data_IF_756400058808
#
_entry.id   IF_756400058808
#
_cell.length_a   1.000
_cell.length_b   1.000
_cell.length_c   1.000
_cell.angle_alpha   90.00
_cell.angle_beta   90.00
_cell.angle_gamma   90.00
#
_symmetry.space_group_name_H-M   'P 1'
#
loop_
_entity.id
_entity.type
_entity.pdbx_description
1 polymer ?
#
# COMPACT_ATOMS: atom_id res chain seq x y z
N UNK A 1 3.01 -4.97 5.60
CA UNK A 1 1.33 -4.46 5.50
C UNK A 1 1.35 -2.84 4.95
N UNK A 2 1.00 -3.02 3.73
CA UNK A 2 0.61 -2.20 3.11
C UNK A 2 1.61 -2.49 1.51
N UNK A 3 0.71 -2.65 1.21
CA UNK A 3 0.59 -3.11 -0.30
C UNK A 3 0.08 -1.84 -1.38
N UNK A 4 0.02 -2.53 -2.29
CA UNK A 4 0.13 -1.29 -3.94
C UNK A 4 -1.07 -0.70 -3.84
N UNK A 5 -2.27 -0.76 -2.66
CA UNK A 5 -3.19 -0.12 -2.39
C UNK A 5 -2.85 1.33 -1.98
N UNK A 6 -2.18 1.27 -0.66
CA UNK A 6 -1.61 2.84 -0.18
C UNK A 6 -0.53 3.33 -1.68
N UNK A 7 0.25 2.52 -1.92
CA UNK A 7 1.25 3.22 -3.01
C UNK A 7 -0.03 3.87 -4.30
N UNK A 8 -1.10 3.21 -4.65
CA UNK A 8 -1.81 3.65 -5.44
C UNK A 8 -3.19 4.99 -5.68
N UNK A 9 -3.17 4.78 -3.64
CA UNK A 9 -4.12 5.74 -3.28
C UNK A 9 -3.30 7.39 -3.29
N UNK A 10 -2.16 7.15 -3.23
CA UNK A 10 -0.73 8.32 -3.11
C UNK A 10 -0.77 9.54 -4.40
N UNK A 11 -1.77 10.28 -4.29
CA UNK A 11 -1.60 11.27 -5.40
C UNK A 11 -0.23 12.24 -5.50
N UNK A 12 0.72 12.35 -4.58
CA UNK A 12 1.84 12.53 -4.33
C UNK A 12 2.75 11.75 -5.16
N UNK A 13 3.94 12.25 -6.16
CA UNK A 13 4.58 11.38 -6.74
C UNK A 13 5.97 11.53 -5.90
N UNK A 14 6.64 9.97 -5.60
CA UNK A 14 7.43 9.71 -4.40
C UNK A 14 7.37 9.86 -3.41
N UNK A 15 5.97 10.44 -2.86
CA UNK A 15 5.82 10.39 -1.42
C UNK A 15 5.42 8.85 -0.93
N UNK A 16 5.27 7.75 -2.02
CA UNK A 16 5.22 6.39 -1.14
C UNK A 16 6.13 5.46 -2.02
N UNK A 17 7.24 5.44 -1.48
CA UNK A 17 7.52 4.37 -2.44
C UNK A 17 8.06 2.89 -1.94
N UNK A 18 8.21 1.76 -3.10
CA UNK A 18 8.09 0.36 -2.45
C UNK A 18 9.95 -0.19 -3.37
N UNK A 19 10.40 -0.96 -2.33
CA UNK A 19 11.65 -0.95 -2.54
C UNK A 19 12.18 -2.75 -3.07
N UNK A 20 12.75 -3.25 -4.01
CA UNK A 20 12.83 -4.23 -5.06
C UNK A 20 12.47 -5.83 -4.13
N UNK A 21 12.98 -5.58 -2.98
CA UNK A 21 12.15 -6.44 -2.02
C UNK A 21 10.83 -6.13 -1.43
N UNK A 22 9.88 -5.51 -1.96
CA UNK A 22 9.00 -4.95 -1.81
C UNK A 22 8.61 -4.14 -0.36
N UNK A 23 9.47 -3.92 0.22
CA UNK A 23 9.05 -3.08 1.80
C UNK A 23 8.50 -1.80 0.31
N UNK A 24 7.48 -1.26 1.62
CA UNK A 24 6.99 -0.08 1.12
C UNK A 24 7.34 1.28 2.12
N UNK A 25 7.61 1.82 1.53
CA UNK A 25 8.17 3.32 2.76
C UNK A 25 7.85 4.76 2.27
N UNK A 26 7.50 5.48 3.31
CA UNK A 26 6.82 7.47 3.32
C UNK A 26 8.01 8.14 2.94
N UNK A 27 8.61 8.58 2.22
CA UNK A 27 9.42 9.93 1.61
C UNK A 27 8.45 11.23 2.59
N UNK A 28 8.69 11.27 3.72
CA UNK A 28 7.64 12.08 4.59
C UNK A 28 8.00 13.62 3.94
N UNK A 29 9.49 14.34 2.98
CA UNK A 29 9.82 15.24 2.36
C UNK A 29 8.54 15.55 1.17
N UNK A 30 8.19 14.28 0.57
CA UNK A 30 7.02 14.13 -0.42
C UNK A 30 5.73 13.94 0.13
N UNK A 31 5.31 13.82 1.19
CA UNK A 31 4.17 13.63 2.07
C UNK A 31 3.30 15.17 1.49
N UNK A 32 2.33 15.15 1.20
CA UNK A 32 1.36 16.30 1.76
C UNK A 32 0.33 16.14 2.41
N UNK A 33 0.44 15.05 3.03
CA UNK A 33 -0.67 14.95 3.99
C UNK A 33 -2.03 14.93 3.72
N UNK A 34 -2.79 14.77 2.94
CA UNK A 34 -4.26 14.11 2.24
C UNK A 34 -4.74 13.13 2.50
N UNK A 35 -3.86 12.00 3.53
CA UNK A 35 -4.67 11.05 4.14
C UNK A 35 -5.19 10.10 3.25
N UNK A 36 -4.81 10.06 2.07
CA UNK A 36 -5.67 9.21 0.77
C UNK A 36 -5.33 7.71 1.44
N UNK A 37 -3.69 7.23 2.00
CA UNK A 37 -3.14 6.22 1.65
C UNK A 37 -3.67 5.76 3.45
N UNK A 38 -4.64 6.39 4.34
CA UNK A 38 -4.85 5.89 5.34
C UNK A 38 -6.22 5.21 5.36
N UNK A 39 -7.41 5.96 4.27
CA UNK A 39 -8.69 5.88 3.97
C UNK A 39 -8.77 4.62 2.95
N UNK A 40 -7.49 4.12 1.92
CA UNK A 40 -7.32 3.43 0.97
C UNK A 40 -6.52 1.92 1.81
N UNK A 41 -5.95 2.09 3.09
CA UNK A 41 -5.86 0.97 3.55
C UNK A 41 -6.37 0.53 4.28
N UNK A 42 -7.08 -1.24 4.01
CA UNK A 42 -8.20 -1.86 4.75
C UNK A 42 -7.71 -2.50 6.08
N UNK A 43 -6.33 -2.34 6.67
CA UNK A 43 -5.92 -2.58 7.84
C UNK A 43 -5.66 -1.01 9.02
N UNK A 44 -5.87 -0.10 8.27
CA UNK A 44 -5.84 1.25 9.26
C UNK A 44 -4.27 1.68 9.60
N UNK A 45 -3.68 0.87 8.76
CA UNK A 45 -1.68 0.74 9.32
C UNK A 45 -1.28 2.18 9.56
N UNK A 46 -1.26 2.81 8.01
CA UNK A 46 -0.83 4.45 7.96
C UNK A 46 -1.32 4.79 8.87
N UNK A 47 -0.43 5.93 10.21
CA UNK A 47 -0.83 6.90 10.92
C UNK A 47 -0.68 8.56 10.31
N UNK A 48 -1.56 9.38 10.60
CA UNK A 48 -1.41 10.62 10.82
C UNK A 48 -0.99 10.93 11.64
N UNK A 49 -0.32 12.12 11.54
CA UNK A 49 0.88 12.85 12.39
C UNK A 49 -0.16 14.60 12.40
N UNK A 50 -0.67 14.96 13.37
CA UNK A 50 -1.19 16.23 13.19
C UNK A 50 -0.37 17.28 13.39
N UNK A 51 1.03 16.97 13.87
CA UNK A 51 1.48 18.22 14.59
C UNK A 51 2.64 18.39 13.26
N UNK A 52 3.19 17.17 12.77
CA UNK A 52 4.03 17.14 11.19
C UNK A 52 2.90 17.73 10.00
N UNK A 53 1.96 17.16 10.04
CA UNK A 53 0.79 17.07 8.90
C UNK A 53 1.44 15.70 7.77
N UNK A 54 1.87 15.09 8.54
CA UNK A 54 2.51 13.97 7.52
C UNK A 54 2.08 12.44 8.17
N UNK A 55 1.92 11.48 6.73
CA UNK A 55 1.53 10.20 7.24
C UNK A 55 3.19 9.48 7.33
N UNK A 56 2.84 8.49 8.82
CA UNK A 56 4.01 7.50 8.47
C UNK A 56 3.37 6.01 9.18
N UNK A 57 4.25 5.03 8.69
CA UNK A 57 4.05 3.49 9.02
C UNK A 57 5.16 3.16 9.61
N UNK A 58 5.04 1.41 10.09
CA UNK A 58 6.28 1.11 9.73
C UNK A 58 6.79 0.49 8.65
N UNK A 59 8.31 1.09 8.40
CA UNK A 59 9.10 0.64 6.70
C UNK A 59 9.54 -0.35 6.78
N UNK A 60 9.61 -1.69 7.96
CA UNK A 60 10.34 -2.50 8.46
C UNK A 60 11.72 -2.27 8.60
N UNK A 61 11.98 -1.12 8.72
CA UNK A 61 13.72 -1.13 9.38
C UNK A 61 14.43 -1.19 8.32
N UNK A 62 14.09 -0.32 6.70
CA UNK A 62 14.47 -0.68 5.08
C UNK A 62 16.07 -0.49 5.37
N UNK A 63 16.42 0.91 5.97
CA UNK A 63 17.91 0.98 6.26
C UNK A 63 18.71 -0.62 7.03
N UNK A 64 18.35 -0.88 7.93
CA UNK A 64 19.08 -1.95 8.19
C UNK A 64 19.08 -3.56 7.72
N UNK A 65 17.62 -3.30 7.25
CA UNK A 65 17.47 -4.37 6.20
C UNK A 65 18.64 -4.70 4.99
N UNK A 66 18.32 -3.40 3.99
CA UNK A 66 19.71 -3.01 2.98
C UNK A 66 20.90 -3.10 3.69
N UNK A 67 20.99 -2.91 4.51
CA UNK A 67 22.80 -3.59 5.57
C UNK A 67 22.76 -5.18 5.84
N UNK A 68 22.15 -5.45 5.54
CA UNK A 68 22.06 -7.11 6.21
C UNK A 68 21.75 -7.45 7.35
N UNK A 69 21.40 -5.97 8.38
CA UNK A 69 20.55 -6.78 9.57
C UNK A 69 19.69 -6.67 9.87
N UNK A 70 18.61 -7.93 10.68
CA UNK A 70 17.41 -7.68 11.13
C UNK A 70 16.71 -6.51 11.57
N UNK A 71 15.30 -6.17 11.49
CA UNK A 71 14.35 -5.15 11.81
C UNK A 71 14.61 -5.10 13.17
N UNK A 72 14.75 -3.90 13.75
CA UNK A 72 15.33 -3.54 15.45
C UNK A 72 14.33 -4.14 16.05
N UNK A 73 12.56 -4.86 15.81
CA UNK A 73 11.43 -5.27 16.64
C UNK A 73 12.27 -6.59 16.92
N UNK A 74 12.71 -7.20 15.77
CA UNK A 74 12.99 -8.74 16.06
C UNK A 74 14.04 -8.67 17.14
N UNK A 75 15.29 -8.00 16.73
CA UNK A 75 16.40 -8.18 17.31
C UNK A 75 16.13 -7.80 18.86
N UNK A 76 15.08 -7.14 19.15
CA UNK A 76 15.04 -6.94 20.74
C UNK A 76 13.53 -7.63 21.25
N UNK A 77 13.04 -8.69 20.44
CA UNK A 77 11.71 -9.24 21.21
C UNK A 77 12.67 -10.70 22.25
N UNK A 78 12.65 -10.76 23.70
CA UNK A 78 12.69 -11.37 24.58
C UNK A 78 11.96 -12.65 24.47
N UNK A 79 11.18 -12.66 23.44
CA UNK A 79 10.63 -14.10 23.80
C UNK A 79 10.63 -14.72 22.44
N UNK A 80 11.36 -14.21 21.53
CA UNK A 80 11.47 -14.88 19.91
C UNK A 80 10.42 -14.65 19.36
N UNK A 81 9.14 -13.81 19.73
CA UNK A 81 7.71 -13.97 19.00
C UNK A 81 7.41 -13.46 17.71
N UNK A 82 8.77 -12.76 17.78
CA UNK A 82 8.40 -11.96 15.78
C UNK A 82 9.88 -12.42 15.40
N UNK A 83 9.65 -12.75 14.26
CA UNK A 83 10.56 -13.85 13.43
C UNK A 83 10.84 -13.05 12.14
N UNK A 84 12.10 -12.68 11.30
CA UNK A 84 11.95 -12.18 10.01
C UNK A 84 12.83 -13.32 9.08
N UNK A 85 12.57 -13.38 7.79
CA UNK A 85 13.11 -13.84 7.00
C UNK A 85 12.51 -14.02 5.58
N UNK A 86 12.94 -14.95 4.39
CA UNK A 86 12.24 -14.43 3.21
C UNK A 86 10.50 -15.02 3.56
N UNK A 87 9.53 -14.42 2.60
CA UNK A 87 8.59 -14.90 2.70
C UNK A 87 8.07 -16.41 2.97
N UNK A 88 8.73 -16.93 1.98
CA UNK A 88 8.68 -18.13 1.87
C UNK A 88 9.30 -19.22 2.99
N UNK A 89 10.47 -18.86 3.84
CA UNK A 89 10.22 -19.24 4.83
C UNK A 89 9.63 -19.36 6.11
N UNK A 90 9.40 -17.58 5.92
CA UNK A 90 8.45 -17.53 7.23
C UNK A 90 6.33 -18.09 7.10
N UNK A 91 6.29 -18.71 5.98
CA UNK A 91 5.42 -19.11 5.52
C UNK A 91 5.41 -20.85 6.20
N UNK A 92 6.28 -20.99 5.87
CA UNK A 92 6.65 -22.43 6.26
C UNK A 92 6.99 -22.43 8.21
N UNK A 93 7.67 -21.64 8.74
CA UNK A 93 7.73 -21.53 10.16
C UNK A 93 6.41 -21.00 10.90
N UNK A 94 5.87 -20.32 10.27
CA UNK A 94 4.05 -20.22 10.20
C UNK A 94 3.44 -21.24 10.29
N UNK A 95 3.11 -21.91 9.22
CA UNK A 95 2.59 -23.74 9.42
C UNK A 95 2.84 -24.56 10.48
N UNK A 96 4.13 -24.54 10.69
CA UNK A 96 4.99 -25.20 11.81
C UNK A 96 4.38 -24.79 12.66
N UNK A 97 3.96 -23.24 13.69
CA UNK A 97 3.91 -22.90 14.53
C UNK A 97 2.15 -23.15 14.73
N UNK A 98 1.27 -23.04 13.69
CA UNK A 98 -0.12 -23.76 13.88
C UNK A 98 -0.04 -25.05 14.03
N UNK A 99 0.07 -26.36 13.50
CA UNK A 99 0.82 -27.21 14.35
C UNK A 99 0.98 -27.25 15.53
N UNK A 100 1.97 -26.81 15.72
CA UNK A 100 2.35 -26.65 17.15
C UNK A 100 1.12 -26.49 17.95
N UNK A 101 0.56 -25.12 17.92
CA UNK A 101 -0.54 -24.58 18.57
C UNK A 101 -2.19 -25.92 18.50
N UNK A 102 -2.03 -26.03 17.43
CA UNK A 102 -3.04 -27.14 17.27
C UNK A 102 -2.96 -28.57 17.98
N UNK A 103 -1.67 -29.13 17.94
CA UNK A 103 -1.25 -29.89 19.16
C UNK A 103 -1.46 -29.69 20.88
N UNK A 104 -1.26 -28.30 21.13
CA UNK A 104 -1.42 -27.65 21.85
C UNK A 104 -3.35 -27.38 22.51
N UNK A 105 -3.65 -27.92 22.02
CA UNK A 105 -5.31 -27.47 21.64
C UNK A 105 -6.01 -26.33 21.61
N UNK A 106 -5.41 -25.98 20.30
CA UNK A 106 -5.93 -24.69 19.65
C UNK A 106 -6.39 -25.50 18.42
N UNK A 107 -7.12 -25.86 18.60
CA UNK A 107 -7.90 -26.41 17.16
C UNK A 107 -8.00 -25.59 15.64
N UNK A 108 -8.45 -24.32 16.53
CA UNK A 108 -8.75 -22.92 14.91
C UNK A 108 -7.85 -22.54 15.07
N UNK A 109 -6.20 -22.70 15.25
CA UNK A 109 -5.31 -21.87 14.77
C UNK A 109 -4.98 -21.83 13.91
N UNK A 110 -4.94 -20.74 12.91
CA UNK A 110 -4.52 -20.24 11.49
C UNK A 110 -3.48 -19.41 11.53
N UNK A 111 -2.65 -19.07 10.13
CA UNK A 111 -2.24 -18.11 9.83
C UNK A 111 -3.12 -17.08 8.85
N UNK A 112 -2.89 -15.68 9.77
CA UNK A 112 -3.28 -14.87 9.31
C UNK A 112 -2.57 -13.81 8.19
N UNK A 113 -3.20 -14.44 6.59
CA UNK A 113 -2.16 -13.61 5.46
C UNK A 113 -3.64 -13.47 4.61
N UNK A 114 -3.95 -12.92 4.53
CA UNK A 114 -5.07 -12.69 3.45
C UNK A 114 -4.96 -12.33 2.00
N UNK A 115 -5.60 -13.10 1.68
CA UNK A 115 -5.97 -13.59 -0.20
C UNK A 115 -6.82 -12.36 -0.78
N UNK A 116 -7.46 -11.65 -0.11
CA UNK A 116 -8.12 -10.73 -1.06
C UNK A 116 -7.06 -9.43 -1.19
N UNK A 117 -6.40 -9.45 -0.39
CA UNK A 117 -5.27 -8.69 -0.70
C UNK A 117 -3.79 -8.76 -2.02
N UNK A 118 -3.42 -9.66 -1.87
CA UNK A 118 -2.59 -10.87 -2.64
C UNK A 118 -1.89 -11.26 -1.60
N UNK A 119 -2.05 -11.41 -0.49
CA UNK A 119 -0.95 -11.81 0.55
C UNK A 119 -0.58 -9.69 1.77
N UNK A 120 -0.35 -10.36 2.54
CA UNK A 120 1.06 -9.34 3.37
C UNK A 120 2.19 -10.13 4.04
N UNK A 121 3.18 -8.56 4.01
CA UNK A 121 4.40 -8.78 4.82
C UNK A 121 4.41 -9.03 6.04
N UNK A 122 3.38 -9.09 6.68
CA UNK A 122 3.43 -8.94 8.07
C UNK A 122 2.60 -10.23 8.07
N UNK A 123 2.83 -11.20 8.77
CA UNK A 123 1.98 -12.26 9.31
C UNK A 123 1.60 -12.60 10.38
N UNK A 124 0.35 -12.81 11.12
CA UNK A 124 -0.14 -13.46 12.50
C UNK A 124 -0.32 -15.08 12.48
N UNK A 125 0.86 -15.73 13.24
CA UNK A 125 -0.02 -16.92 13.94
C UNK A 125 -1.06 -16.48 15.00
N UNK A 126 -1.93 -16.79 15.22
CA UNK A 126 -3.35 -16.85 15.72
C UNK A 126 -3.51 -18.08 16.28
N UNK A 127 -4.36 -18.14 17.78
CA UNK A 127 -4.62 -19.29 18.27
C UNK A 127 -6.29 -19.63 18.00
N UNK A 128 -7.09 -18.62 17.57
CA UNK A 128 -8.18 -18.87 17.39
C UNK A 128 -8.57 -17.71 15.86
N UNK A 129 -8.29 -18.66 14.67
CA UNK A 129 -8.42 -18.03 13.26
C UNK A 129 -10.01 -17.61 13.26
N UNK A 130 -10.76 -18.35 13.91
CA UNK A 130 -12.50 -17.88 13.87
C UNK A 130 -12.73 -17.10 14.45
N UNK A 131 -12.26 -16.13 15.20
CA UNK A 131 -12.32 -15.00 15.80
C UNK A 131 -10.97 -13.88 15.61
N UNK A 132 -10.94 -13.74 14.56
CA UNK A 132 -10.03 -12.46 13.86
C UNK A 132 -10.53 -10.87 14.70
N UNK A 133 -12.32 -10.49 14.58
CA UNK A 133 -12.14 -9.41 15.39
C UNK A 133 -11.63 -9.69 16.88
N UNK A 134 -11.38 -10.28 17.76
CA UNK A 134 -10.63 -10.62 18.97
C UNK A 134 -8.72 -9.78 18.83
N UNK A 135 -8.46 -9.86 17.72
CA UNK A 135 -7.30 -9.59 17.44
C UNK A 135 -7.06 -8.03 16.64
N UNK A 136 -8.57 -7.18 16.28
CA UNK A 136 -8.45 -6.68 15.46
C UNK A 136 -7.80 -6.41 13.97
N UNK A 137 -8.30 -7.70 13.57
CA UNK A 137 -7.85 -8.22 12.58
C UNK A 137 -9.13 -8.73 11.22
N UNK A 138 -8.98 -7.61 10.14
CA UNK A 138 -10.50 -8.16 9.28
C UNK A 138 -9.87 -9.18 8.94
N UNK A 139 -11.45 -9.66 8.63
CA UNK A 139 -11.67 -10.87 8.56
C UNK A 139 -11.59 -11.68 6.57
N UNK A 140 -11.84 -10.22 5.70
CA UNK A 140 -11.58 -10.30 4.43
C UNK A 140 -11.45 -8.79 3.86
N UNK A 141 -10.11 -8.44 4.17
CA UNK A 141 -9.93 -6.94 3.83
C UNK A 141 -9.77 -7.17 2.08
N UNK A 142 -10.25 -6.64 1.30
CA UNK A 142 -10.08 -5.84 -0.03
C UNK A 142 -9.87 -4.43 -0.14
N UNK A 143 -8.47 -4.73 -0.94
CA UNK A 143 -8.27 -3.47 -2.07
C UNK A 143 -9.72 -2.58 -2.21
N UNK A 144 -9.84 -1.21 -1.56
CA UNK A 144 -10.73 -0.56 -2.12
C UNK A 144 -10.13 0.04 -3.61
N UNK A 145 -10.55 -0.40 -4.60
CA UNK A 145 -10.19 0.33 -6.11
C UNK A 145 -10.76 1.72 -6.73
N UNK A 146 -11.75 1.80 -5.50
CA UNK A 146 -13.06 2.73 -6.35
C UNK A 146 -12.80 4.19 -6.43
N UNK A 147 -11.84 4.67 -5.30
CA UNK A 147 -11.55 6.50 -5.58
C UNK A 147 -10.44 5.81 -6.79
N UNK A 148 -9.86 5.07 -6.61
CA UNK A 148 -9.00 5.48 -8.12
C UNK A 148 -9.06 4.57 -9.41
N UNK A 149 -9.85 3.91 -9.68
CA UNK A 149 -10.79 3.64 -10.84
C UNK A 149 -11.61 4.96 -11.46
N UNK A 150 -12.31 6.06 -10.42
CA UNK A 150 -13.03 6.73 -10.97
C UNK A 150 -11.52 7.62 -11.28
N UNK A 151 -11.17 8.16 -10.39
CA UNK A 151 -9.75 9.11 -10.65
C UNK A 151 -9.10 8.78 -11.73
N UNK A 152 -8.44 7.26 -12.10
CA UNK A 152 -7.69 6.65 -13.28
C UNK A 152 -8.47 7.14 -14.72
N UNK A 153 -10.20 6.63 -14.94
CA UNK A 153 -11.21 6.74 -15.88
C UNK A 153 -11.42 8.57 -16.07
N UNK A 154 -11.16 9.35 -14.83
CA UNK A 154 -11.61 10.63 -15.06
C UNK A 154 -10.08 11.32 -16.21
N UNK A 155 -9.27 10.96 -15.34
CA UNK A 155 -7.88 11.30 -16.29
C UNK A 155 -7.79 11.10 -17.63
N UNK A 156 -8.22 9.25 -17.94
CA UNK A 156 -7.92 9.26 -19.49
C UNK A 156 -8.94 10.01 -20.17
N UNK A 157 -10.54 10.30 -19.69
CA UNK A 157 -11.15 11.28 -19.97
C UNK A 157 -10.73 12.54 -20.72
N UNK A 158 -10.71 13.65 -19.53
CA UNK A 158 -9.51 14.47 -19.36
C UNK A 158 -8.51 14.42 -20.77
N UNK A 159 -7.59 13.05 -21.17
CA UNK A 159 -6.87 13.35 -21.68
C UNK A 159 -7.23 13.19 -23.07
N UNK A 160 -8.21 12.41 -23.54
CA UNK A 160 -8.60 12.30 -24.45
C UNK A 160 -9.52 13.66 -25.08
N UNK A 161 -10.67 14.01 -24.10
CA UNK A 161 -11.06 15.73 -24.23
C UNK A 161 -9.56 16.52 -24.91
N UNK A 162 -8.64 16.98 -24.16
CA UNK A 162 -7.47 17.52 -24.40
C UNK A 162 -6.67 17.49 -25.75
N UNK A 163 -6.64 15.89 -25.79
CA UNK A 163 -6.20 15.40 -27.37
C UNK A 163 -7.18 15.99 -28.36
N UNK A 164 -8.26 15.81 -28.46
CA UNK A 164 -9.74 15.97 -29.27
C UNK A 164 -9.53 17.67 -29.20
N UNK A 165 -9.57 18.67 -28.31
CA UNK A 165 -9.29 20.09 -28.41
C UNK A 165 -8.23 20.22 -29.01
N UNK A 166 -6.91 20.19 -29.13
CA UNK A 166 -5.63 20.14 -29.64
C UNK A 166 -5.61 19.80 -31.26
N UNK A 167 -6.37 18.82 -31.67
CA UNK A 167 -6.84 18.61 -32.87
C UNK A 167 -7.57 18.90 -33.30
N UNK A 168 -8.68 19.76 -32.77
CA UNK A 168 -9.74 20.71 -33.40
C UNK A 168 -9.03 22.18 -33.67
N UNK A 169 -8.42 21.99 -32.55
CA UNK A 169 -7.89 23.62 -32.43
C UNK A 169 -6.88 24.02 -33.80
N UNK A 170 -5.49 22.67 -34.18
CA UNK A 170 -4.93 22.58 -35.45
C UNK A 170 -5.67 22.85 -36.16
N UNK A 171 -6.98 21.91 -36.55
CA UNK A 171 -7.34 21.04 -37.98
C UNK A 171 -8.43 22.98 -38.26
N UNK A 172 -8.98 23.51 -37.39
CA UNK A 172 -9.23 24.95 -37.16
C UNK A 172 -8.41 25.82 -38.09
N UNK A 173 -7.61 26.03 -37.15
CA UNK A 173 -6.33 26.74 -37.89
C UNK A 173 -5.93 26.51 -39.30
N UNK A 174 -5.80 24.98 -39.74
CA UNK A 174 -5.45 25.20 -40.97
C UNK A 174 -6.37 25.35 -42.05
N UNK A 175 -8.15 24.82 -41.44
CA UNK A 175 -9.02 25.02 -42.34
C UNK A 175 -8.85 26.65 -42.60
N UNK A 176 -9.38 27.48 -41.49
CA UNK A 176 -9.44 29.05 -41.37
C UNK A 176 -8.73 29.67 -41.64
N UNK A 177 -7.66 29.40 -41.36
CA UNK A 177 -5.62 30.50 -41.08
C UNK A 177 -6.20 31.08 -39.63
N UNK A 178 -5.28 32.36 -39.83
CA UNK A 178 -5.29 33.67 -38.89
C UNK A 178 -5.93 34.52 -40.18
N UNK A 179 -6.90 35.60 -39.84
CA UNK A 179 -7.72 36.20 -40.65
C UNK A 179 -6.15 37.32 -40.72
N UNK A 180 -5.82 37.87 -41.88
CA UNK A 180 -5.20 38.97 -42.12
C UNK A 180 -5.43 40.06 -41.37
N UNK A 181 -5.55 40.71 -40.85
CA UNK A 181 -5.70 41.97 -40.49
C UNK A 181 -5.57 42.56 -42.13
N UNK A 182 -5.66 42.96 -42.59
CA UNK A 182 -4.91 44.32 -43.69
C UNK A 182 -4.69 45.76 -43.04
N UNK A 183 -3.90 45.91 -42.80
CA UNK A 183 -3.73 47.77 -42.16
C UNK A 183 -4.25 48.41 -43.32
N UNK A 184 -5.36 48.72 -42.87
CA UNK A 184 -5.55 50.04 -43.77
C UNK A 184 -4.78 51.55 -43.33
#
# INVERSE_FOLDING_TARGET
MCIRDSLYACPAPGAIVQYTNGIVDFNQEQCIGCQYCVTGCPFDIPRFDADTRKVSKCNMCIDRVESGLEPACVKTCPTNAISWGSKEDMLALADQKVETLQSRGYENAAVYNPAGVGGTHMMYVVPHGDRLDDYSLPSDPTASPAPMTALGFLKRIGAYLLSFSVVGALVHFLAYGPERLDEE
#
